data_IF_298149687021
#
_entry.id   IF_298149687021
#
_cell.length_a   1.000
_cell.length_b   1.000
_cell.length_c   1.000
_cell.angle_alpha   90.00
_cell.angle_beta   90.00
_cell.angle_gamma   90.00
#
_symmetry.space_group_name_H-M   'P 1'
#
loop_
_entity.id
_entity.type
_entity.pdbx_description
1 polymer ?
#
# COMPACT_ATOMS: atom_id res chain seq x y z
N UNK A 1 -2.39 37.34 22.80
CA UNK A 1 -2.90 36.41 23.70
C UNK A 1 -3.33 35.39 22.44
N UNK A 2 -2.79 34.39 22.15
CA UNK A 2 -3.28 33.44 21.30
C UNK A 2 -4.23 32.26 21.48
N UNK A 3 -5.23 32.34 21.52
CA UNK A 3 -6.45 31.42 21.48
C UNK A 3 -6.03 30.06 21.29
N UNK A 4 -5.85 29.15 21.87
CA UNK A 4 -5.94 27.52 21.53
C UNK A 4 -6.76 27.02 20.92
N UNK A 5 -6.56 26.36 19.96
CA UNK A 5 -7.61 25.90 19.16
C UNK A 5 -8.06 24.54 20.24
N UNK A 6 -9.25 24.01 20.81
CA UNK A 6 -9.74 23.07 21.58
C UNK A 6 -10.56 22.63 20.13
N UNK A 7 -9.32 21.24 20.26
CA UNK A 7 -10.04 20.44 18.97
C UNK A 7 -11.12 19.60 20.52
N UNK A 8 -11.96 19.73 20.40
CA UNK A 8 -13.35 19.28 20.48
C UNK A 8 -13.06 18.08 20.12
N UNK A 9 -13.13 16.62 20.99
CA UNK A 9 -13.12 15.11 20.35
C UNK A 9 -14.67 15.64 19.50
N UNK A 10 -14.43 15.61 18.11
CA UNK A 10 -15.47 15.34 17.63
C UNK A 10 -16.38 14.23 17.67
N UNK A 11 -17.48 14.10 18.09
CA UNK A 11 -18.49 12.66 18.02
C UNK A 11 -17.99 11.70 17.60
N UNK A 12 -17.37 10.56 17.94
CA UNK A 12 -16.80 9.83 17.38
C UNK A 12 -18.57 9.35 16.96
N UNK A 13 -19.62 9.90 16.45
CA UNK A 13 -20.89 9.08 16.03
C UNK A 13 -20.52 8.10 15.36
N UNK A 14 -20.81 6.87 15.89
CA UNK A 14 -21.19 5.20 15.35
C UNK A 14 -20.26 5.11 14.71
N UNK A 15 -18.46 5.16 14.49
CA UNK A 15 -17.96 4.29 13.31
C UNK A 15 -18.43 3.38 12.72
N UNK A 16 -18.74 3.33 11.39
CA UNK A 16 -20.14 2.57 11.02
C UNK A 16 -19.81 1.24 11.21
N UNK A 17 -18.75 0.98 11.66
CA UNK A 17 -18.98 -0.81 12.15
C UNK A 17 -19.57 -1.28 13.11
N UNK A 18 -21.22 -0.18 13.34
CA UNK A 18 -22.35 -1.33 13.31
C UNK A 18 -23.11 -1.75 12.52
N UNK A 19 -22.69 -1.76 11.04
CA UNK A 19 -23.00 -2.27 9.55
C UNK A 19 -22.38 -3.82 9.55
N UNK A 20 -23.34 -4.52 8.98
CA UNK A 20 -23.23 -5.64 8.52
C UNK A 20 -21.71 -5.78 7.73
N UNK A 21 -20.64 -6.30 7.54
CA UNK A 21 -19.30 -6.36 6.86
C UNK A 21 -19.60 -7.02 5.34
N UNK A 22 -18.89 -6.61 4.85
CA UNK A 22 -18.68 -6.85 3.11
C UNK A 22 -17.38 -7.01 2.46
N UNK A 23 -16.96 -8.32 1.99
CA UNK A 23 -15.81 -8.47 1.48
C UNK A 23 -15.96 -8.02 0.14
N UNK A 24 -14.83 -7.33 -0.89
CA UNK A 24 -14.80 -6.38 -2.04
C UNK A 24 -13.66 -6.81 -2.88
N UNK A 25 -14.32 -7.64 -4.01
CA UNK A 25 -13.77 -7.67 -5.16
C UNK A 25 -13.98 -6.69 -6.50
N UNK A 26 -12.83 -6.40 -7.20
CA UNK A 26 -12.68 -5.84 -8.09
C UNK A 26 -12.47 -6.52 -9.10
N UNK A 27 -13.01 -6.50 -10.69
CA UNK A 27 -11.93 -6.32 -11.90
C UNK A 27 -11.83 -4.84 -12.80
N UNK A 28 -11.02 -5.05 -13.29
CA UNK A 28 -10.56 -3.56 -14.12
C UNK A 28 -10.68 -3.37 -15.74
N UNK A 29 -10.22 -4.88 -16.15
CA UNK A 29 -11.03 -5.18 -17.85
C UNK A 29 -11.43 -6.54 -17.65
N UNK A 30 -11.55 -6.79 -19.11
CA UNK A 30 -12.81 -8.15 -19.25
C UNK A 30 -12.09 -9.10 -18.86
N UNK A 31 -10.69 -9.44 -19.59
CA UNK A 31 -9.84 -10.53 -19.05
C UNK A 31 -9.57 -10.60 -17.72
N UNK A 32 -8.86 -9.66 -17.03
CA UNK A 32 -8.87 -9.35 -15.71
C UNK A 32 -9.73 -10.38 -14.48
N UNK A 33 -8.52 -11.23 -13.56
CA UNK A 33 -9.00 -11.69 -12.94
C UNK A 33 -9.80 -10.82 -11.76
N UNK A 34 -10.96 -11.44 -11.34
CA UNK A 34 -11.25 -10.62 -9.81
C UNK A 34 -10.51 -11.04 -8.44
N UNK A 35 -10.20 -9.40 -8.27
CA UNK A 35 -9.33 -9.47 -7.16
C UNK A 35 -10.00 -9.15 -5.84
N UNK A 36 -9.97 -9.47 -4.45
CA UNK A 36 -10.06 -9.25 -3.60
C UNK A 36 -9.09 -7.97 -3.07
N UNK A 37 -10.26 -6.59 -2.70
CA UNK A 37 -9.62 -5.00 -2.45
C UNK A 37 -9.46 -5.38 -1.09
N UNK A 38 -10.59 -5.71 -0.49
CA UNK A 38 -10.43 -5.22 0.92
C UNK A 38 -12.13 -5.50 1.97
N UNK A 39 -12.67 -4.79 2.93
CA UNK A 39 -13.33 -5.16 3.39
C UNK A 39 -14.13 -3.91 3.87
N UNK A 40 -15.62 -3.94 3.58
CA UNK A 40 -16.37 -2.72 3.80
C UNK A 40 -17.62 -2.89 4.96
N UNK A 41 -17.79 -1.78 5.80
CA UNK A 41 -19.47 -2.18 6.54
C UNK A 41 -20.54 -1.28 6.41
N UNK A 42 -20.90 -1.75 6.02
CA UNK A 42 -23.36 -1.46 5.21
C UNK A 42 -24.07 -2.10 5.78
N UNK A 43 -24.90 -1.32 6.08
CA UNK A 43 -26.22 -2.25 6.29
C UNK A 43 -27.34 -3.48 5.36
N UNK A 44 -26.67 -2.49 4.20
CA UNK A 44 -26.61 -3.50 3.11
C UNK A 44 -26.37 -4.01 1.54
N UNK A 45 -26.61 -4.74 0.95
CA UNK A 45 -25.15 -5.29 -0.41
C UNK A 45 -25.73 -4.24 -0.98
N UNK A 46 -26.13 -2.78 -1.33
CA UNK A 46 -26.70 -2.18 -2.11
C UNK A 46 -25.50 -0.65 -1.51
N UNK A 47 -25.38 -0.34 -0.33
CA UNK A 47 -25.30 0.50 0.21
C UNK A 47 -23.16 0.10 0.63
N UNK A 48 -23.07 -1.54 0.41
CA UNK A 48 -21.67 -1.90 0.64
C UNK A 48 -21.29 -1.86 -0.96
N UNK A 49 -21.82 -1.58 -2.30
CA UNK A 49 -21.29 -1.30 -3.56
C UNK A 49 -21.33 -0.12 -3.72
N UNK A 50 -22.61 1.06 -3.17
CA UNK A 50 -22.15 2.23 -3.18
C UNK A 50 -20.64 2.76 -2.55
N UNK A 51 -20.39 2.05 -1.11
CA UNK A 51 -19.25 2.60 -0.34
C UNK A 51 -17.85 1.77 -0.81
N UNK A 52 -18.33 0.75 -1.56
CA UNK A 52 -16.72 0.19 -2.39
C UNK A 52 -16.65 0.92 -3.57
N UNK A 53 -17.45 1.20 -4.35
CA UNK A 53 -17.54 1.82 -5.61
C UNK A 53 -16.83 3.29 -5.43
N UNK A 54 -16.36 4.17 -4.37
CA UNK A 54 -15.82 5.27 -3.90
C UNK A 54 -14.68 5.21 -3.96
N UNK A 55 -14.53 4.11 -3.00
CA UNK A 55 -13.27 3.48 -2.36
C UNK A 55 -11.89 2.96 -3.08
N UNK A 56 -12.85 1.76 -4.09
CA UNK A 56 -11.83 1.38 -4.72
C UNK A 56 -12.11 0.71 -6.57
N UNK A 57 -13.25 1.35 -7.07
CA UNK A 57 -13.23 1.07 -8.28
C UNK A 57 -13.99 2.36 -9.19
N UNK A 58 -12.83 3.45 -8.64
CA UNK A 58 -12.98 4.30 -10.06
C UNK A 58 -12.15 4.42 -10.82
N UNK A 59 -12.01 3.08 -12.27
CA UNK A 59 -11.03 2.69 -13.42
C UNK A 59 -11.82 0.83 -12.81
N UNK A 60 -12.72 0.43 -12.05
CA UNK A 60 -12.83 -1.32 -12.24
C UNK A 60 -14.35 -1.19 -13.11
N UNK A 61 -14.26 -2.02 -14.13
CA UNK A 61 -15.44 -2.18 -15.13
C UNK A 61 -16.58 -3.13 -14.19
N UNK A 62 -16.17 -4.00 -13.20
CA UNK A 62 -16.74 -5.02 -12.58
C UNK A 62 -16.66 -4.65 -10.90
N UNK A 63 -17.64 -4.26 -9.63
CA UNK A 63 -17.45 -4.48 -8.93
C UNK A 63 -18.57 -5.73 -7.98
N UNK A 64 -17.77 -6.46 -6.70
CA UNK A 64 -18.36 -7.78 -6.36
C UNK A 64 -18.74 -7.34 -4.73
N UNK A 65 -19.65 -7.58 -4.31
CA UNK A 65 -19.55 -7.73 -2.70
C UNK A 65 -20.64 -8.89 -2.27
N UNK A 66 -19.64 -9.68 -1.21
CA UNK A 66 -20.09 -10.33 -0.43
C UNK A 66 -20.36 -10.47 1.03
N UNK A 67 -21.31 -10.63 1.70
CA UNK A 67 -21.25 -10.65 3.08
C UNK A 67 -20.29 -11.05 3.79
N UNK A 68 -19.22 -10.58 4.86
CA UNK A 68 -17.99 -11.47 5.33
C UNK A 68 -18.40 -13.09 5.85
N UNK A 69 -20.09 -12.57 6.37
CA UNK A 69 -20.02 -14.29 7.21
C UNK A 69 -20.59 -15.02 6.21
N UNK A 70 -20.15 -15.02 4.73
CA UNK A 70 -21.27 -15.96 4.01
C UNK A 70 -19.58 -16.38 3.24
N UNK A 71 -18.66 -15.51 3.35
CA UNK A 71 -17.12 -15.63 2.85
C UNK A 71 -16.59 -16.39 3.53
N UNK A 72 -16.07 -17.70 3.23
CA UNK A 72 -14.97 -19.27 3.73
C UNK A 72 -13.93 -19.34 3.14
N UNK A 73 -12.51 -19.17 4.01
CA UNK A 73 -10.81 -19.27 2.95
C UNK A 73 -11.13 -20.58 3.77
N UNK A 74 -10.44 -21.08 2.60
CA UNK A 74 -9.62 -22.41 3.05
C UNK A 74 -8.13 -22.31 2.44
N UNK A 75 -7.77 -22.77 3.82
CA UNK A 75 -5.84 -22.63 3.22
C UNK A 75 -5.83 -24.06 3.63
N UNK A 76 -4.61 -24.79 2.88
CA UNK A 76 -3.60 -25.74 2.75
C UNK A 76 -2.62 -25.56 4.02
N UNK A 77 -2.56 -24.53 4.41
CA UNK A 77 -0.99 -23.43 5.29
C UNK A 77 -2.07 -23.40 6.87
N UNK A 78 -2.02 -25.13 7.66
CA UNK A 78 -2.24 -24.67 8.89
C UNK A 78 -2.25 -22.73 9.55
N UNK A 79 -3.43 -22.81 10.10
CA UNK A 79 -2.71 -21.41 11.39
C UNK A 79 -2.36 -21.38 11.90
N UNK A 80 -2.23 -23.02 12.76
CA UNK A 80 -1.36 -22.80 14.12
C UNK A 80 -0.02 -22.34 14.11
N UNK A 81 0.67 -20.86 14.28
CA UNK A 81 1.36 -20.36 14.89
C UNK A 81 1.36 -18.78 14.58
N UNK A 82 0.72 -18.36 15.99
CA UNK A 82 0.50 -17.03 16.29
C UNK A 82 0.58 -16.49 17.74
N UNK A 83 0.49 -17.92 18.62
CA UNK A 83 0.26 -18.37 20.43
C UNK A 83 2.02 -18.61 20.57
N UNK A 84 3.03 -19.21 19.79
CA UNK A 84 3.86 -19.35 20.60
C UNK A 84 5.26 -18.35 20.96
N UNK A 85 5.34 -17.56 19.90
CA UNK A 85 6.15 -16.39 20.10
C UNK A 85 5.87 -15.40 20.66
N UNK A 86 5.05 -15.39 21.59
CA UNK A 86 4.68 -14.37 22.53
C UNK A 86 5.47 -14.82 24.07
N UNK A 87 5.51 -16.12 24.10
CA UNK A 87 5.69 -16.56 25.79
C UNK A 87 7.70 -17.21 25.68
N UNK A 88 8.15 -16.76 24.53
CA UNK A 88 9.82 -16.29 24.56
C UNK A 88 10.26 -15.52 25.12
N UNK A 89 9.79 -14.43 25.92
CA UNK A 89 10.44 -13.21 26.30
C UNK A 89 10.28 -12.71 27.79
N UNK A 90 9.78 -13.79 28.58
CA UNK A 90 9.83 -13.58 29.97
C UNK A 90 10.58 -14.87 31.09
N UNK A 91 11.83 -15.35 30.62
CA UNK A 91 12.40 -15.29 31.53
C UNK A 91 14.47 -15.65 30.77
N UNK A 92 15.11 -14.64 31.69
CA UNK A 92 16.47 -14.12 31.18
C UNK A 92 17.20 -12.90 31.73
N UNK A 93 17.06 -12.99 33.43
CA UNK A 93 17.82 -12.12 34.29
C UNK A 93 19.32 -11.53 33.35
N UNK A 94 20.22 -10.58 34.14
CA UNK A 94 20.83 -9.98 33.53
C UNK A 94 22.06 -10.65 33.32
N UNK A 95 22.60 -10.99 32.08
CA UNK A 95 23.99 -11.71 31.92
C UNK A 95 24.87 -11.09 31.13
N UNK A 96 25.94 -10.15 31.75
CA UNK A 96 26.71 -9.73 30.08
C UNK A 96 27.57 -10.46 29.22
N UNK A 97 27.25 -10.22 28.29
CA UNK A 97 28.31 -10.72 27.57
C UNK A 97 28.38 -9.74 26.52
N UNK A 98 29.97 -9.25 26.87
CA UNK A 98 30.52 -8.04 25.37
C UNK A 98 31.35 -9.37 24.49
N UNK A 99 30.74 -9.16 23.41
CA UNK A 99 31.08 -9.84 22.09
C UNK A 99 30.48 -8.92 21.19
N UNK A 100 31.05 -8.21 20.22
CA UNK A 100 31.35 -7.92 19.08
C UNK A 100 30.37 -7.46 17.93
N UNK A 101 30.57 -6.11 17.80
CA UNK A 101 29.48 -5.85 16.32
C UNK A 101 29.98 -6.66 14.85
N UNK A 102 28.94 -7.08 14.66
CA UNK A 102 28.82 -7.30 13.51
C UNK A 102 29.05 -6.59 12.18
N UNK A 103 30.10 -6.02 11.94
CA UNK A 103 30.57 -5.43 10.86
C UNK A 103 29.80 -6.91 10.05
N UNK A 104 28.43 -7.04 9.42
CA UNK A 104 28.39 -7.30 7.80
C UNK A 104 29.08 -6.42 6.86
N UNK A 105 30.30 -6.00 6.85
CA UNK A 105 30.82 -5.70 5.78
C UNK A 105 30.75 -6.44 4.95
N UNK A 106 29.73 -5.82 4.04
CA UNK A 106 29.38 -6.17 2.97
C UNK A 106 30.01 -5.39 1.77
N UNK A 107 30.90 -5.90 0.75
CA UNK A 107 31.89 -5.21 0.03
C UNK A 107 30.89 -4.41 -0.85
N UNK A 108 30.73 -3.33 -1.08
CA UNK A 108 30.05 -2.26 -1.65
C UNK A 108 31.28 -2.18 -2.29
N UNK A 109 30.90 -2.93 -3.91
CA UNK A 109 31.51 -2.58 -5.02
C UNK A 109 31.11 -1.68 -5.75
N UNK A 110 31.53 -0.31 -5.47
CA UNK A 110 31.24 1.00 -6.07
C UNK A 110 31.36 1.10 -7.62
N UNK A 111 31.07 0.27 -8.90
CA UNK A 111 31.82 0.46 -10.31
C UNK A 111 31.72 2.16 -10.48
N UNK A 112 32.89 3.04 -10.57
CA UNK A 112 32.58 4.24 -10.90
C UNK A 112 32.92 4.65 -12.24
N UNK A 113 31.46 5.10 -12.70
CA UNK A 113 30.73 5.59 -14.08
C UNK A 113 31.94 6.59 -13.85
N UNK A 114 33.20 6.31 -14.61
CA UNK A 114 34.23 7.57 -15.21
C UNK A 114 33.31 7.81 -16.45
N UNK A 115 32.13 8.59 -16.82
CA UNK A 115 31.39 8.80 -17.95
C UNK A 115 32.13 10.57 -18.05
N UNK A 116 33.44 10.68 -18.94
CA UNK A 116 33.35 12.30 -19.00
C UNK A 116 31.74 12.07 -20.39
N UNK A 117 31.49 13.48 -19.39
CA UNK A 117 30.53 14.52 -20.19
C UNK A 117 31.28 15.62 -21.74
N UNK A 118 31.34 14.98 -22.52
CA UNK A 118 31.50 15.61 -23.92
C UNK A 118 30.70 16.36 -23.93
N UNK A 119 30.31 17.42 -23.78
CA UNK A 119 29.27 18.00 -24.13
C UNK A 119 29.63 18.97 -25.30
N UNK A 120 29.37 18.06 -26.80
CA UNK A 120 29.35 18.90 -28.32
C UNK A 120 28.08 19.82 -28.16
N UNK A 121 28.77 20.98 -27.79
CA UNK A 121 28.25 22.49 -28.45
C UNK A 121 27.38 21.83 -29.99
N UNK A 122 26.45 21.73 -30.41
CA UNK A 122 25.42 21.72 -31.45
C UNK A 122 25.28 23.11 -32.01
N UNK A 123 25.91 23.16 -32.82
CA UNK A 123 25.83 24.37 -33.65
C UNK A 123 24.52 25.08 -34.43
N UNK A 124 23.96 25.89 -34.34
CA UNK A 124 22.64 26.50 -35.09
C UNK A 124 22.66 26.46 -36.53
N UNK A 125 21.33 25.82 -36.83
CA UNK A 125 21.29 26.00 -38.65
C UNK A 125 21.66 27.17 -39.34
N UNK A 126 22.71 27.18 -40.28
CA UNK A 126 22.97 28.48 -40.67
C UNK A 126 21.27 28.44 -42.21
N UNK A 127 20.71 29.53 -41.76
CA UNK A 127 19.35 29.97 -42.53
C UNK A 127 19.93 30.42 -43.92
N UNK A 128 20.01 29.59 -45.13
CA UNK A 128 20.36 30.15 -46.02
C UNK A 128 18.94 30.55 -47.38
N UNK A 129 18.73 31.44 -47.21
CA UNK A 129 17.77 32.26 -48.09
C UNK A 129 18.49 32.18 -49.46
N UNK A 130 17.65 31.32 -49.76
CA UNK A 130 18.05 30.99 -51.28
C UNK A 130 17.34 32.78 -51.73
N UNK A 131 18.07 33.53 -52.62
CA UNK A 131 18.03 34.74 -53.78
C UNK A 131 16.86 34.70 -54.21
N UNK A 132 16.58 36.23 -53.93
CA UNK A 132 15.83 37.25 -55.31
C UNK A 132 16.68 37.38 -56.69
N UNK A 133 16.15 37.25 -57.61
CA UNK A 133 16.61 38.25 -58.87
C UNK A 133 17.07 37.31 -59.86
#
# INVERSE_FOLDING_TARGET
MVEKTDRTGGSDGARSADGRRFEVFVREEEADPLRHVGTVAAPTPDAAHEEASKLFAWYARDVWVCPAEETHRYSAESLASDEADAEASRDGGPGGVDAGGSDSDEPRVYEETEGTPTVSCGGAPVDDAEESE
#
